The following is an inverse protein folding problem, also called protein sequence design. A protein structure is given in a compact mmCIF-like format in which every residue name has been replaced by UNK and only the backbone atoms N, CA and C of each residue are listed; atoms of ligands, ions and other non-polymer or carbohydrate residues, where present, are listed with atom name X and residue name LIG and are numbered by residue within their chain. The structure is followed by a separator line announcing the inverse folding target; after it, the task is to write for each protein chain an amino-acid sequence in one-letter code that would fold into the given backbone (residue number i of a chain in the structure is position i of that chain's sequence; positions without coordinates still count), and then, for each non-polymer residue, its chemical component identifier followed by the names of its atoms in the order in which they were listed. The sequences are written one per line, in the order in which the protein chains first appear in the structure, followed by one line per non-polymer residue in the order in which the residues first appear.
data_IF_181154885250
#
_entry.id   IF_181154885250
#
_cell.length_a   1.000
_cell.length_b   1.000
_cell.length_c   1.000
_cell.angle_alpha   90.00
_cell.angle_beta   90.00
_cell.angle_gamma   90.00
#
_symmetry.space_group_name_H-M   'P 1'
#
loop_
_entity.id
_entity.type
_entity.pdbx_description
1 polymer ?
#
# COMPACT_ATOMS: atom_id res chain seq x y z
N UNK A 1 4.57 -30.95 14.35
CA UNK A 1 4.57 -30.66 13.39
C UNK A 1 5.36 -29.37 12.87
N UNK A 2 6.33 -29.42 12.13
CA UNK A 2 6.95 -28.04 11.71
C UNK A 2 6.20 -28.06 10.42
N UNK A 3 6.14 -26.47 10.32
CA UNK A 3 5.44 -25.88 9.12
C UNK A 3 7.02 -25.70 8.36
N UNK A 4 6.57 -25.52 6.99
CA UNK A 4 7.67 -25.30 5.79
C UNK A 4 6.41 -24.31 4.71
N UNK A 5 7.74 -23.46 4.15
CA UNK A 5 7.59 -22.41 3.57
C UNK A 5 8.40 -22.98 2.01
N UNK A 6 7.51 -22.81 1.04
CA UNK A 6 8.31 -23.05 -0.37
C UNK A 6 8.37 -21.56 -1.04
N UNK A 7 9.32 -20.89 -1.11
CA UNK A 7 9.56 -19.09 -2.09
C UNK A 7 9.35 -20.00 -3.53
N UNK A 8 8.18 -20.00 -4.25
CA UNK A 8 8.46 -20.02 -5.57
C UNK A 8 8.70 -18.98 -6.39
N UNK A 9 8.15 -17.79 -5.90
CA UNK A 9 8.64 -16.05 -6.80
C UNK A 9 8.85 -15.35 -5.60
N UNK A 10 9.32 -14.80 -6.14
CA UNK A 10 9.59 -13.23 -5.02
C UNK A 10 10.32 -12.08 -6.18
N UNK A 11 9.65 -10.70 -6.06
CA UNK A 11 9.97 -9.63 -6.46
C UNK A 11 9.55 -8.41 -5.28
N UNK A 12 9.84 -7.64 -5.49
CA UNK A 12 9.09 -6.00 -5.30
C UNK A 12 7.66 -5.87 -4.93
N UNK A 13 7.90 -6.49 -5.84
CA UNK A 13 5.92 -6.28 -5.70
C UNK A 13 4.90 -7.76 -5.60
N UNK A 14 5.93 -8.57 -5.73
CA UNK A 14 4.62 -9.85 -5.52
C UNK A 14 5.71 -10.66 -4.79
N UNK A 15 4.80 -12.02 -4.31
CA UNK A 15 5.76 -13.04 -3.85
C UNK A 15 4.42 -13.81 -3.58
N UNK A 16 4.93 -15.20 -4.43
CA UNK A 16 3.59 -16.75 -3.95
C UNK A 16 5.11 -17.92 -3.57
N UNK A 17 4.31 -18.56 -2.77
CA UNK A 17 4.68 -19.41 -1.90
C UNK A 17 3.92 -20.47 -1.52
N UNK A 18 4.61 -21.73 -0.86
CA UNK A 18 3.75 -22.73 -0.28
C UNK A 18 3.93 -23.13 0.86
N UNK A 19 2.63 -22.92 1.47
CA UNK A 19 2.69 -23.19 2.62
C UNK A 19 2.00 -24.71 3.26
N UNK A 20 3.03 -25.79 3.99
CA UNK A 20 2.81 -27.18 4.13
C UNK A 20 2.47 -27.14 5.54
N UNK A 21 1.60 -28.03 5.62
CA UNK A 21 1.50 -28.59 7.30
C UNK A 21 1.12 -27.53 8.15
N UNK A 22 -0.06 -26.67 7.16
CA UNK A 22 -0.99 -25.90 8.05
C UNK A 22 -2.32 -26.38 7.93
N UNK A 23 -3.22 -25.93 9.02
CA UNK A 23 -4.79 -25.68 8.40
C UNK A 23 -4.95 -23.98 7.44
N UNK A 24 -5.88 -24.40 7.07
CA UNK A 24 -6.76 -23.49 6.24
C UNK A 24 -7.07 -21.84 6.70
N UNK A 25 -7.59 -22.06 8.08
CA UNK A 25 -7.43 -21.16 9.34
C UNK A 25 -6.42 -20.51 9.83
N UNK A 26 -5.09 -21.29 9.49
CA UNK A 26 -3.84 -20.51 9.80
C UNK A 26 -3.55 -19.62 8.21
N UNK A 27 -3.74 -20.55 7.35
CA UNK A 27 -3.22 -19.47 6.06
C UNK A 27 -4.24 -18.47 5.92
N UNK A 28 -5.56 -18.78 6.39
CA UNK A 28 -6.28 -17.25 6.39
C UNK A 28 -6.17 -16.40 6.80
N UNK A 29 -5.54 -16.84 8.16
CA UNK A 29 -5.14 -15.96 9.73
C UNK A 29 -3.88 -14.96 9.22
N UNK A 30 -3.05 -15.79 8.34
CA UNK A 30 -2.01 -15.15 7.22
C UNK A 30 -2.46 -13.69 6.57
N UNK A 31 -3.37 -14.75 5.46
CA UNK A 31 -3.56 -13.58 4.93
C UNK A 31 -4.51 -12.30 5.16
N UNK A 32 -5.15 -11.99 6.04
CA UNK A 32 -5.95 -11.13 7.05
C UNK A 32 -4.50 -10.52 7.56
N UNK A 33 -3.48 -11.18 7.93
CA UNK A 33 -2.72 -10.12 8.65
C UNK A 33 -1.73 -9.14 7.70
N UNK A 34 -1.78 -9.89 6.89
CA UNK A 34 -1.16 -9.27 5.56
C UNK A 34 -1.97 -7.98 5.12
N UNK A 35 -3.17 -8.41 4.72
CA UNK A 35 -3.89 -7.07 4.38
C UNK A 35 -4.18 -5.82 5.80
N UNK A 36 -4.61 -6.41 6.94
CA UNK A 36 -5.16 -5.64 8.28
C UNK A 36 -4.25 -5.09 9.07
N UNK A 37 -2.94 -5.82 8.83
CA UNK A 37 -2.21 -5.83 10.51
C UNK A 37 -0.33 -4.99 9.99
N UNK A 38 -0.21 -5.31 8.64
CA UNK A 38 0.60 -4.04 8.20
C UNK A 38 0.95 -2.43 8.43
N UNK A 39 1.83 -2.20 9.11
CA UNK A 39 1.78 -0.49 8.97
C UNK A 39 2.09 -0.30 7.24
N UNK A 40 1.40 1.22 7.47
CA UNK A 40 1.97 2.06 5.63
C UNK A 40 1.82 2.90 5.98
N UNK A 41 2.43 3.95 5.64
CA UNK A 41 2.16 5.09 5.11
C UNK A 41 1.14 5.77 4.48
N UNK A 42 0.42 6.49 4.57
CA UNK A 42 -0.94 7.26 3.48
C UNK A 42 -1.33 8.96 4.31
N UNK A 43 -1.65 9.49 2.61
CA UNK A 43 -1.58 10.59 3.23
C UNK A 43 -3.38 10.81 4.07
N UNK A 44 -3.07 11.48 4.92
CA UNK A 44 -4.16 11.47 6.20
C UNK A 44 -5.09 13.27 5.99
N UNK A 45 -4.06 14.43 5.66
CA UNK A 45 -4.49 15.54 6.01
C UNK A 45 -3.67 16.06 4.84
N UNK A 46 -4.67 17.43 4.02
CA UNK A 46 -4.04 18.27 2.74
C UNK A 46 -4.61 19.17 3.14
N UNK A 47 -3.60 20.06 3.31
CA UNK A 47 -3.77 21.52 3.16
C UNK A 47 -3.61 22.04 1.78
N UNK A 48 -4.42 22.99 1.28
CA UNK A 48 -5.04 23.36 0.04
C UNK A 48 -4.72 24.76 0.50
N UNK A 49 -3.95 25.27 -0.33
CA UNK A 49 -3.80 26.58 -0.73
C UNK A 49 -4.32 26.98 -1.78
N UNK A 50 -3.73 26.61 -2.93
CA UNK A 50 -4.74 27.46 -4.21
C UNK A 50 -5.13 26.03 -4.72
N UNK A 51 -6.37 25.78 -5.18
CA UNK A 51 -6.93 24.73 -6.26
C UNK A 51 -8.35 25.39 -7.31
N UNK A 52 -7.68 26.04 -8.69
CA UNK A 52 -8.68 26.30 -9.49
C UNK A 52 -8.68 25.14 -10.45
N UNK A 53 -8.50 24.10 -9.88
CA UNK A 53 -9.03 23.01 -11.14
C UNK A 53 -9.92 22.67 -11.31
N UNK A 54 -10.69 21.62 -12.07
CA UNK A 54 -11.95 21.23 -11.99
C UNK A 54 -12.07 20.20 -10.90
N UNK A 55 -11.38 19.47 -10.29
CA UNK A 55 -11.50 18.71 -9.08
C UNK A 55 -11.50 20.03 -7.77
N UNK A 56 -13.29 18.90 -7.03
CA UNK A 56 -13.64 19.66 -5.92
C UNK A 56 -12.15 19.38 -4.66
N UNK A 57 -12.19 19.66 -3.35
CA UNK A 57 -10.99 19.79 -2.62
C UNK A 57 -11.39 17.98 -2.10
N UNK A 58 -12.29 17.91 -2.11
CA UNK A 58 -13.16 16.32 -1.29
C UNK A 58 -12.06 15.18 -2.42
N UNK A 59 -12.59 15.48 -3.52
CA UNK A 59 -12.02 14.51 -4.53
C UNK A 59 -10.62 14.48 -4.84
N UNK A 60 -9.90 15.73 -4.79
CA UNK A 60 -8.43 16.00 -4.80
C UNK A 60 -7.83 15.31 -3.44
N UNK A 61 -8.80 15.38 -2.39
CA UNK A 61 -7.90 14.96 -1.48
C UNK A 61 -8.08 13.33 -1.34
N UNK A 62 -9.21 12.60 -1.79
CA UNK A 62 -9.31 11.28 -1.41
C UNK A 62 -8.35 10.74 -2.95
N UNK A 63 -8.45 11.36 -3.99
CA UNK A 63 -6.86 10.63 -4.67
C UNK A 63 -6.01 10.99 -4.05
N UNK A 64 -5.25 11.79 -3.36
CA UNK A 64 -3.86 11.90 -3.21
C UNK A 64 -3.98 10.83 -1.81
N UNK A 65 -5.07 10.59 -0.75
CA UNK A 65 -5.42 9.12 -0.14
C UNK A 65 -4.63 7.73 -0.47
N UNK A 66 -5.34 7.81 -1.75
CA UNK A 66 -5.28 6.46 -2.49
C UNK A 66 -3.74 6.26 -3.28
N UNK A 67 -3.13 7.48 -3.20
CA UNK A 67 -1.35 7.05 -3.71
C UNK A 67 -0.68 6.23 -2.82
N UNK A 68 -0.19 5.51 -3.44
CA UNK A 68 0.27 4.41 -2.00
C UNK A 68 2.21 5.01 -2.22
N UNK A 69 2.79 5.04 -0.57
CA UNK A 69 4.05 6.06 -0.44
C UNK A 69 5.01 4.33 -0.29
N UNK A 70 5.65 4.31 -0.57
CA UNK A 70 7.16 3.88 0.24
C UNK A 70 7.23 4.14 1.81
N UNK A 71 7.01 3.14 2.16
CA UNK A 71 6.93 3.33 3.65
C UNK A 71 8.34 2.73 4.55
N UNK A 72 8.73 3.04 5.34
CA UNK A 72 10.30 2.57 5.96
C UNK A 72 9.59 2.38 7.32
N UNK A 73 9.51 1.26 8.00
CA UNK A 73 8.62 0.60 8.80
C UNK A 73 9.82 0.94 10.10
N UNK A 74 11.04 1.07 9.82
CA UNK A 74 12.30 0.72 10.86
C UNK A 74 11.87 2.26 11.51
N UNK A 75 11.71 3.38 10.87
CA UNK A 75 11.98 5.29 10.89
C UNK A 75 10.82 5.33 11.35
N UNK A 76 9.44 4.84 10.93
CA UNK A 76 7.88 5.64 11.25
C UNK A 76 7.27 4.71 11.85
N UNK A 77 6.85 5.42 12.91
CA UNK A 77 5.87 4.54 13.63
C UNK A 77 4.63 5.08 13.55
N UNK A 78 3.16 4.01 13.85
CA UNK A 78 2.41 5.02 14.36
C UNK A 78 2.04 6.50 14.87
N UNK A 79 0.89 6.99 14.90
CA UNK A 79 1.27 7.94 15.58
C UNK A 79 0.66 7.89 17.10
N UNK A 80 -0.78 6.59 16.98
CA UNK A 80 -1.16 6.57 18.39
C UNK A 80 -0.26 6.37 19.35
N UNK A 81 1.22 4.98 18.66
CA UNK A 81 2.21 4.51 19.52
C UNK A 81 3.17 5.51 19.85
N UNK A 82 3.23 6.75 19.23
CA UNK A 82 4.34 8.13 19.02
C UNK A 82 4.69 7.90 20.34
N UNK A 83 5.46 8.07 21.13
CA UNK A 83 6.18 8.51 22.59
C UNK A 83 6.96 9.70 22.57
N UNK A 84 6.79 10.24 21.52
CA UNK A 84 7.73 11.65 21.08
C UNK A 84 6.80 12.91 21.43
N UNK A 85 5.56 12.74 20.44
CA UNK A 85 4.50 13.84 20.77
C UNK A 85 2.83 13.07 21.30
N UNK A 86 3.34 12.03 22.10
CA UNK A 86 2.03 11.45 23.09
C UNK A 86 0.74 11.06 21.71
N UNK A 87 1.00 11.53 20.37
CA UNK A 87 -0.03 11.53 19.50
C UNK A 87 -0.70 12.72 18.53
N UNK A 88 0.36 13.61 18.71
CA UNK A 88 -0.23 15.11 18.64
C UNK A 88 0.55 15.46 16.78
N UNK A 89 1.37 14.63 16.67
CA UNK A 89 2.19 14.43 15.21
C UNK A 89 3.34 15.17 15.41
N UNK A 90 4.53 14.63 14.82
CA UNK A 90 5.87 14.99 14.71
C UNK A 90 6.70 14.29 13.54
N UNK A 91 7.72 14.89 13.53
CA UNK A 91 8.66 14.41 11.92
C UNK A 91 9.19 12.94 12.06
N UNK A 92 8.91 12.62 13.45
CA UNK A 92 9.27 11.03 13.57
C UNK A 92 7.93 9.83 13.29
N UNK A 93 6.85 10.52 13.16
CA UNK A 93 5.07 9.90 13.26
C UNK A 93 4.67 10.35 11.79
N UNK A 94 5.05 11.58 11.47
CA UNK A 94 4.49 12.35 9.88
C UNK A 94 5.57 12.66 8.96
N UNK A 95 5.37 12.53 7.99
CA UNK A 95 5.83 13.32 6.58
C UNK A 95 5.30 14.21 6.19
N UNK A 96 5.83 15.33 5.17
CA UNK A 96 4.62 16.20 4.95
C UNK A 96 5.60 15.98 3.42
N UNK A 97 4.42 16.28 2.11
CA UNK A 97 4.74 16.21 1.06
C UNK A 97 4.07 17.50 0.14
N UNK A 98 4.99 18.10 -0.43
CA UNK A 98 4.29 19.42 -1.08
C UNK A 98 4.64 19.50 -2.60
N UNK A 99 3.27 20.06 -3.16
CA UNK A 99 2.74 20.08 -4.49
C UNK A 99 2.58 21.46 -4.84
N UNK A 100 2.60 21.83 -6.05
CA UNK A 100 2.69 23.23 -6.69
C UNK A 100 2.94 23.26 -8.31
N UNK A 101 1.91 23.10 -8.84
CA UNK A 101 2.15 23.13 -10.34
C UNK A 101 0.76 23.79 -11.22
N UNK A 102 1.18 24.72 -12.29
CA UNK A 102 0.70 25.38 -12.87
C UNK A 102 0.37 24.72 -14.47
N UNK A 103 -0.78 24.77 -14.95
CA UNK A 103 -1.30 24.31 -16.15
C UNK A 103 -0.64 25.58 -17.44
N UNK A 104 -0.70 24.60 -18.56
CA UNK A 104 -1.50 23.35 -18.69
C UNK A 104 -0.38 22.68 -18.35
N UNK A 105 -0.99 21.13 -18.20
CA UNK A 105 -0.46 19.70 -18.14
C UNK A 105 -1.36 18.49 -17.18
N UNK A 106 -0.76 17.31 -16.90
CA UNK A 106 -0.88 16.89 -16.01
C UNK A 106 -0.16 16.45 -14.58
N UNK A 107 -0.26 16.41 -13.94
CA UNK A 107 -0.37 16.76 -12.55
C UNK A 107 0.01 14.98 -11.83
N UNK A 108 1.55 14.40 -11.54
CA UNK A 108 1.31 12.87 -11.23
C UNK A 108 1.54 13.00 -10.03
N UNK A 109 2.03 11.80 -9.60
CA UNK A 109 2.02 11.73 -8.14
C UNK A 109 3.83 12.08 -7.99
N UNK A 110 4.36 11.72 -8.77
CA UNK A 110 6.08 12.03 -8.86
C UNK A 110 6.06 13.69 -8.90
N UNK A 111 4.83 14.50 -8.95
CA UNK A 111 5.31 16.00 -8.65
C UNK A 111 5.33 16.18 -7.33
N UNK A 112 4.74 15.02 -6.14
CA UNK A 112 5.05 15.21 -4.65
C UNK A 112 6.18 15.16 -4.29
N UNK A 113 6.57 16.06 -3.86
CA UNK A 113 8.28 16.62 -3.01
C UNK A 113 7.89 16.36 -1.67
N UNK A 114 8.26 14.97 -0.94
CA UNK A 114 8.61 14.87 0.15
C UNK A 114 9.23 15.25 1.35
N UNK A 115 9.34 15.92 2.29
CA UNK A 115 10.36 16.43 3.37
C UNK A 115 11.57 15.22 3.38
N UNK A 116 11.24 13.93 3.43
CA UNK A 116 11.82 12.30 3.80
C UNK A 116 12.10 12.11 2.07
N UNK A 117 13.55 12.34 1.68
CA UNK A 117 13.84 11.64 0.08
C UNK A 117 13.46 10.56 0.08
N UNK A 118 13.62 8.99 1.47
CA UNK A 118 12.74 7.42 1.20
C UNK A 118 11.95 7.38 0.94
N UNK A 119 11.01 8.47 1.25
CA UNK A 119 9.38 8.29 1.01
C UNK A 119 9.03 9.00 0.13
N UNK A 120 8.39 8.46 -0.71
CA UNK A 120 8.01 8.52 -1.87
C UNK A 120 6.49 7.74 -2.59
N UNK A 121 6.12 8.39 -3.59
CA UNK A 121 4.99 7.46 -4.12
C UNK A 121 5.42 6.26 -5.07
N UNK A 122 5.04 4.91 -4.48
CA UNK A 122 5.38 3.89 -4.91
C UNK A 122 5.50 3.74 -6.68
N UNK A 123 4.43 4.67 -7.28
CA UNK A 123 4.23 4.60 -8.62
C UNK A 123 4.46 6.37 -9.09
N UNK A 124 4.92 6.64 -9.96
CA UNK A 124 5.54 7.99 -10.10
C UNK A 124 4.58 8.70 -11.10
N UNK A 125 3.78 7.35 -11.50
CA UNK A 125 2.75 7.83 -13.15
C UNK A 125 1.61 8.01 -12.50
N UNK A 126 0.95 7.95 -11.51
CA UNK A 126 -0.04 8.44 -10.47
C UNK A 126 -0.83 9.62 -11.18
N UNK A 127 -1.65 9.88 -12.31
CA UNK A 127 -2.29 10.82 -12.75
C UNK A 127 -3.31 11.24 -11.60
N UNK A 128 -2.65 12.84 -11.01
CA UNK A 128 -3.91 13.40 -9.97
C UNK A 128 -4.92 14.02 -10.77
N UNK A 129 -4.77 15.40 -11.16
CA UNK A 129 -5.44 15.74 -12.06
C UNK A 129 -4.81 16.38 -13.27
N UNK A 130 -5.46 17.18 -14.43
CA UNK A 130 -4.87 17.55 -15.60
C UNK A 130 -5.46 18.96 -14.98
N UNK A 131 -4.62 19.79 -15.38
CA UNK A 131 -4.76 21.47 -15.53
C UNK A 131 -4.72 22.26 -16.79
N UNK A 132 -5.31 23.18 -16.93
CA UNK A 132 -5.61 23.74 -17.93
C UNK A 132 -5.00 25.48 -17.95
N UNK A 133 -4.70 26.09 -19.06
CA UNK A 133 -4.40 27.32 -19.30
C UNK A 133 -4.71 28.13 -18.01
N UNK A 134 -3.56 28.33 -17.10
CA UNK A 134 -4.15 29.70 -15.74
C UNK A 134 -4.74 28.72 -14.40
N UNK A 135 -4.57 27.18 -14.51
CA UNK A 135 -5.23 26.73 -13.45
C UNK A 135 -4.09 26.69 -12.50
N UNK A 136 -4.04 26.76 -11.34
CA UNK A 136 -3.26 26.47 -10.35
C UNK A 136 -3.24 25.31 -9.32
N UNK A 137 -2.60 24.28 -8.71
CA UNK A 137 -2.80 23.73 -7.62
C UNK A 137 -1.77 23.48 -6.50
N UNK A 138 -1.50 24.17 -5.38
CA UNK A 138 -0.51 24.47 -4.49
C UNK A 138 -1.25 23.66 -3.12
N UNK A 139 -0.56 22.37 -2.69
CA UNK A 139 -0.88 22.28 -1.31
C UNK A 139 0.27 21.51 -0.70
N UNK A 140 0.17 21.25 0.60
CA UNK A 140 0.40 20.30 1.27
C UNK A 140 0.00 18.87 1.58
N UNK A 141 0.09 17.88 1.70
CA UNK A 141 -0.27 16.79 2.29
C UNK A 141 0.46 15.89 3.43
N UNK A 142 0.34 15.67 4.70
CA UNK A 142 0.68 15.08 5.53
C UNK A 142 -0.03 13.36 5.47
N UNK A 143 1.00 12.67 5.39
CA UNK A 143 1.33 11.45 5.61
C UNK A 143 1.45 10.71 7.04
N UNK A 144 0.46 9.92 7.58
CA UNK A 144 1.71 9.38 8.50
C UNK A 144 0.73 7.91 8.50
N UNK A 145 0.88 7.21 9.22
CA UNK A 145 1.28 5.31 9.44
C UNK A 145 -0.07 5.09 9.87
N UNK A 146 -0.70 4.23 9.54
CA UNK A 146 -1.90 3.13 10.08
C UNK A 146 -1.43 1.85 9.56
N UNK A 147 -3.45 1.45 9.51
CA UNK A 147 -3.31 -0.40 9.38
C UNK A 147 -4.42 -0.10 8.41
N UNK A 148 -3.86 -1.40 7.93
CA UNK A 148 -4.95 -1.67 6.63
C UNK A 148 -6.63 -2.14 7.46
N UNK A 149 -7.06 -2.46 8.53
CA UNK A 149 -7.80 -2.66 9.39
C UNK A 149 -8.76 -1.16 9.37
N UNK A 150 -8.16 -0.30 9.39
CA UNK A 150 -9.22 1.23 9.61
C UNK A 150 -9.03 1.68 8.96
N UNK A 151 -8.63 1.73 7.66
CA UNK A 151 -8.82 2.17 6.30
C UNK A 151 -7.78 1.41 5.01
N UNK A 152 -8.36 1.60 3.90
CA UNK A 152 -8.32 0.78 2.61
C UNK A 152 -6.73 1.44 2.04
N UNK A 153 -6.97 2.75 2.46
CA UNK A 153 -5.28 3.42 2.12
C UNK A 153 -4.50 3.13 2.95
N UNK A 154 -3.82 2.42 4.13
CA UNK A 154 -3.20 1.69 4.59
C UNK A 154 -3.08 0.75 4.56
N UNK A 155 -3.84 -0.29 3.09
CA UNK A 155 -3.38 -1.87 2.90
C UNK A 155 -2.14 -2.19 2.08
N UNK A 156 -1.22 -2.70 2.45
CA UNK A 156 0.21 -2.38 2.54
C UNK A 156 0.11 -3.56 1.07
N UNK A 157 -0.81 -4.30 0.91
CA UNK A 157 -1.06 -5.47 -0.53
C UNK A 157 -2.44 -5.15 -1.46
N UNK A 158 -2.41 -4.89 -2.18
CA UNK A 158 -3.75 -4.83 -3.18
C UNK A 158 -4.37 -6.36 -3.72
N UNK A 159 -3.65 -7.66 -3.52
CA UNK A 159 -4.06 -8.65 -3.19
C UNK A 159 -3.77 -9.48 -2.69
N UNK A 160 -4.22 -9.80 -1.82
CA UNK A 160 -3.48 -11.40 -1.08
C UNK A 160 -4.69 -12.39 -0.94
N UNK A 161 -4.20 -13.68 -1.77
CA UNK A 161 -5.54 -14.43 -1.89
C UNK A 161 -4.57 -16.04 -1.95
N UNK A 162 -5.03 -16.95 -1.27
CA UNK A 162 -4.29 -18.22 -1.21
C UNK A 162 -5.59 -19.58 -1.90
N UNK A 163 -5.15 -20.58 -1.88
CA UNK A 163 -5.83 -21.58 -3.26
C UNK A 163 -5.05 -22.61 -2.46
N UNK A 164 -6.05 -24.06 -2.24
CA UNK A 164 -5.43 -25.48 -2.26
C UNK A 164 -4.56 -26.36 -3.33
N UNK A 165 -3.21 -26.38 -3.09
CA UNK A 165 -2.66 -27.53 -4.00
C UNK A 165 -3.18 -28.95 -3.61
N UNK A 166 -3.71 -29.84 -4.90
CA UNK A 166 -3.92 -30.94 -4.05
C UNK A 166 -2.96 -31.38 -4.32
N UNK A 167 -3.12 -32.62 -2.97
CA UNK A 167 -1.55 -33.18 -2.84
C UNK A 167 -2.22 -35.19 -3.84
N UNK A 168 -2.00 -35.48 -4.80
CA UNK A 168 -2.33 -36.76 -5.38
C UNK A 168 -1.59 -37.99 -5.31
N UNK A 169 -1.81 -39.06 -4.26
CA UNK A 169 -1.10 -39.84 -3.71
C UNK A 169 -1.75 -40.81 -4.55
N UNK A 170 -0.40 -41.74 -5.19
CA UNK A 170 -1.56 -43.06 -6.10
C UNK A 170 -0.64 -44.45 -5.52
N UNK A 171 -1.70 -45.11 -4.91
CA UNK A 171 -1.59 -46.75 -4.59
C UNK A 171 -2.02 -47.59 -5.09
N UNK A 172 -1.45 -48.95 -5.46
CA UNK A 172 -1.21 -49.87 -5.87
C UNK A 172 -1.45 -49.48 -7.52
N UNK A 173 -1.04 -49.09 -8.10
CA UNK A 173 -1.50 -48.80 -9.82
C UNK A 173 -0.83 -49.71 -10.34
N UNK A 174 -1.55 -50.20 -11.30
CA UNK A 174 -1.26 -51.11 -11.91
C UNK A 174 -1.28 -50.79 -13.54
N UNK A 175 -1.01 -49.41 -13.90
CA UNK A 175 0.02 -48.84 -14.65
C UNK A 175 -1.41 -48.57 -16.14
N UNK A 176 -2.26 -48.82 -15.91
CA UNK A 176 -3.74 -48.97 -16.53
C UNK A 176 -4.03 -47.78 -17.84
N UNK A 177 -3.66 -46.66 -17.32
CA UNK A 177 -4.38 -45.03 -18.30
C UNK A 177 -5.27 -44.89 -17.41
N UNK A 178 -6.04 -45.23 -16.90
CA UNK A 178 -7.64 -45.20 -17.08
C UNK A 178 -7.82 -43.77 -16.11
N UNK A 179 -6.40 -43.40 -15.23
CA UNK A 179 -6.68 -42.31 -14.57
C UNK A 179 -5.95 -40.77 -14.93
N UNK A 180 -5.58 -41.23 -16.26
CA UNK A 180 -5.06 -39.97 -16.89
C UNK A 180 -5.91 -39.44 -18.45
N UNK A 181 -6.85 -39.79 -18.57
CA UNK A 181 -7.63 -39.57 -19.67
C UNK A 181 -8.55 -38.68 -19.49
#
# INVERSE_FOLDING_TARGET
MTMEVDILELSDRSAKFVLSRVSMAFANGVRRAMIADVPTLAIEYVNLYDNTSVLYDEQLALRLSLIPLVTDIETYMPQAECEVCGGEGCPACEVSLTLSAEGPGTVYSRDLISSDPKIQPADPNIPIVELKKGQKLVLEAVAHMGYGRDSVKWQAGVACGYKNVPVISIENCDACGHCAA
#
